data_IF_408465366240
#
_entry.id   IF_408465366240
#
_cell.length_a   1.000
_cell.length_b   1.000
_cell.length_c   1.000
_cell.angle_alpha   90.00
_cell.angle_beta   90.00
_cell.angle_gamma   90.00
#
_symmetry.space_group_name_H-M   'P 1'
#
loop_
_entity.id
_entity.type
_entity.pdbx_description
1 polymer ?
#
# COMPACT_ATOMS: atom_id res chain seq x y z
N UNK A 1 -2.88 43.85 -2.13
CA UNK A 1 -1.23 44.76 -2.76
C UNK A 1 -2.11 45.89 -3.69
N UNK A 2 -3.33 45.78 -4.54
CA UNK A 2 -4.01 46.86 -4.91
C UNK A 2 -4.44 48.09 -4.33
N UNK A 3 -5.20 47.80 -3.16
CA UNK A 3 -5.93 49.07 -2.35
C UNK A 3 -4.57 49.86 -1.62
N UNK A 4 -3.51 48.80 -1.14
CA UNK A 4 -2.25 49.60 -0.57
C UNK A 4 -1.66 50.81 -2.04
N UNK A 5 -1.39 50.37 -3.22
CA UNK A 5 -0.95 50.94 -4.06
C UNK A 5 -1.54 52.24 -4.63
N UNK A 6 -3.18 51.90 -4.20
CA UNK A 6 -3.89 53.26 -4.20
C UNK A 6 -3.94 54.20 -3.13
N UNK A 7 -3.63 53.82 -1.90
CA UNK A 7 -3.69 54.12 -0.83
C UNK A 7 -2.29 55.55 -1.20
N UNK A 8 -1.40 55.03 -1.13
CA UNK A 8 0.08 55.66 -1.64
C UNK A 8 -0.13 56.61 -2.83
N UNK A 9 -0.86 56.15 -3.90
CA UNK A 9 -1.60 57.12 -4.83
C UNK A 9 -2.16 58.62 -4.39
N UNK A 10 -3.14 58.12 -3.45
CA UNK A 10 -3.99 59.28 -2.78
C UNK A 10 -2.76 60.00 -2.42
N UNK A 11 -2.43 59.46 -0.98
CA UNK A 11 -1.14 60.31 -0.54
C UNK A 11 -0.57 61.25 -0.85
N UNK A 12 0.28 60.30 -1.88
CA UNK A 12 1.18 61.04 -2.92
C UNK A 12 0.67 62.40 -3.43
N UNK A 13 -0.85 62.73 -4.03
CA UNK A 13 -1.49 63.25 -4.57
C UNK A 13 -1.60 64.77 -3.36
N UNK A 14 -2.47 64.14 -2.69
CA UNK A 14 -2.66 64.90 -1.63
C UNK A 14 -1.11 65.96 -0.86
N UNK A 15 -0.13 65.69 -0.61
CA UNK A 15 0.97 65.85 -0.33
C UNK A 15 1.22 66.51 -1.44
N UNK A 16 1.47 66.66 -2.69
CA UNK A 16 1.85 67.40 -3.43
C UNK A 16 0.96 68.49 -3.70
N UNK A 17 -0.37 68.53 -3.75
CA UNK A 17 -1.65 69.87 -3.26
C UNK A 17 -1.01 70.78 -2.24
N UNK A 18 -0.82 70.26 -0.84
CA UNK A 18 -0.65 70.85 -0.33
C UNK A 18 0.47 71.39 -0.25
N UNK A 19 1.63 71.20 -0.69
CA UNK A 19 2.92 71.15 -0.89
C UNK A 19 2.87 72.71 -2.04
N UNK A 20 1.94 72.58 -2.91
CA UNK A 20 1.73 73.91 -3.87
C UNK A 20 0.98 75.00 -3.78
N UNK A 21 0.33 74.25 -2.54
CA UNK A 21 -0.81 75.53 -1.54
C UNK A 21 -0.06 76.29 -0.55
N UNK A 22 1.15 75.86 -0.28
CA UNK A 22 1.90 76.24 0.57
C UNK A 22 3.07 77.14 0.08
N UNK A 23 3.56 76.72 -1.30
CA UNK A 23 4.55 77.69 -1.91
C UNK A 23 3.31 79.02 -2.34
N UNK A 24 2.86 78.36 -2.44
CA UNK A 24 1.51 79.64 -3.04
C UNK A 24 1.20 80.65 -1.54
N UNK A 25 1.26 80.14 -0.49
CA UNK A 25 0.98 81.17 0.64
C UNK A 25 2.21 81.85 0.55
N UNK A 26 3.67 81.51 0.76
CA UNK A 26 4.48 81.87 0.39
C UNK A 26 5.14 83.00 -0.36
N UNK A 27 4.55 83.17 -1.77
CA UNK A 27 4.61 83.55 -2.75
C UNK A 27 3.41 85.16 -2.41
N UNK A 28 2.06 84.71 -1.84
CA UNK A 28 1.20 85.67 -1.78
C UNK A 28 1.68 86.93 -0.74
N UNK A 29 2.50 86.29 0.52
CA UNK A 29 3.17 87.01 1.63
C UNK A 29 4.07 87.97 1.27
N UNK A 30 4.59 87.79 0.01
CA UNK A 30 5.56 88.80 -0.90
C UNK A 30 4.67 89.92 -1.24
N UNK A 31 3.67 89.99 -1.26
CA UNK A 31 2.73 91.28 -1.82
C UNK A 31 2.66 92.48 -1.24
N UNK A 32 3.60 93.53 -1.63
CA UNK A 32 4.31 95.00 -1.27
C UNK A 32 2.86 95.71 -1.10
N UNK A 33 2.07 95.54 -1.78
CA UNK A 33 0.53 96.32 -1.86
C UNK A 33 -0.05 95.63 -1.04
N UNK A 34 -1.00 96.59 0.64
CA UNK A 34 -1.62 96.21 1.11
C UNK A 34 -2.67 96.06 0.91
N UNK A 35 -3.23 96.49 -0.69
CA UNK A 35 -4.68 96.39 -0.86
C UNK A 35 -4.52 95.21 -1.63
N UNK A 36 -4.04 94.73 -2.71
CA UNK A 36 -3.60 93.84 -3.15
C UNK A 36 -3.74 92.17 -2.64
N UNK A 37 -3.02 92.25 -1.34
CA UNK A 37 -2.72 91.36 -0.35
C UNK A 37 -4.39 91.06 0.31
N UNK A 38 -5.09 92.42 0.77
CA UNK A 38 -6.38 91.95 1.31
C UNK A 38 -6.94 91.39 0.41
N UNK A 39 -7.27 91.75 -0.57
CA UNK A 39 -8.26 91.14 -1.68
C UNK A 39 -7.81 89.81 -1.75
N UNK A 40 -6.73 88.69 -1.79
CA UNK A 40 -6.67 87.61 -1.96
C UNK A 40 -6.32 86.65 -0.52
N UNK A 41 -6.28 87.45 0.25
CA UNK A 41 -5.95 86.97 1.87
C UNK A 41 -7.06 85.93 2.00
N UNK A 42 -8.29 87.01 1.85
CA UNK A 42 -9.28 86.22 2.34
C UNK A 42 -9.87 84.44 1.87
N UNK A 43 -9.83 84.50 0.42
CA UNK A 43 -9.25 83.80 -0.31
C UNK A 43 -8.91 82.08 0.18
N UNK A 44 -7.46 82.90 0.30
CA UNK A 44 -6.42 81.83 0.55
C UNK A 44 -6.66 81.08 2.22
N UNK A 45 -7.21 82.38 2.92
CA UNK A 45 -7.31 81.45 4.42
C UNK A 45 -8.36 80.16 4.27
N UNK A 46 -9.63 80.49 3.41
CA UNK A 46 -10.83 79.79 3.42
C UNK A 46 -9.83 78.46 2.33
N UNK A 47 -8.89 78.39 1.63
CA UNK A 47 -8.21 77.36 0.94
C UNK A 47 -7.47 76.45 1.83
N UNK A 48 -6.43 77.17 2.83
CA UNK A 48 -6.38 76.56 3.46
C UNK A 48 -6.90 76.23 4.89
N UNK A 49 -7.86 76.38 5.20
CA UNK A 49 -8.49 75.58 6.12
C UNK A 49 -9.71 74.58 5.56
N UNK A 50 -10.21 74.55 4.41
CA UNK A 50 -10.40 73.74 3.44
C UNK A 50 -9.46 72.57 3.53
N UNK A 51 -8.50 72.88 2.85
CA UNK A 51 -7.22 71.67 2.97
C UNK A 51 -6.87 71.03 4.02
N UNK A 52 -6.89 71.72 5.14
CA UNK A 52 -6.28 71.40 6.63
C UNK A 52 -7.94 70.52 7.19
N UNK A 53 -8.84 70.44 7.11
CA UNK A 53 -10.13 69.90 7.17
C UNK A 53 -10.17 68.68 6.46
N UNK A 54 -9.51 68.47 5.18
CA UNK A 54 -9.59 67.48 4.04
C UNK A 54 -8.55 66.58 4.73
N UNK A 55 -7.64 66.96 5.55
CA UNK A 55 -6.51 66.30 5.46
C UNK A 55 -6.69 65.20 6.70
N UNK A 56 -7.10 65.87 7.94
CA UNK A 56 -7.67 64.93 8.71
C UNK A 56 -8.75 63.68 8.42
N UNK A 57 -9.55 63.71 8.10
CA UNK A 57 -10.63 62.91 7.40
C UNK A 57 -10.48 61.80 6.67
N UNK A 58 -9.96 60.64 6.91
CA UNK A 58 -10.31 59.34 5.98
C UNK A 58 -8.40 58.96 5.36
N UNK A 59 -7.79 59.94 5.13
CA UNK A 59 -6.86 60.01 4.36
C UNK A 59 -5.26 59.01 5.48
N UNK A 60 -4.98 59.39 6.50
CA UNK A 60 -4.20 58.51 7.39
C UNK A 60 -4.94 57.09 7.95
N UNK A 61 -6.12 56.95 8.22
CA UNK A 61 -6.60 55.32 8.13
C UNK A 61 -5.97 54.52 7.29
N UNK A 62 -5.43 53.86 8.30
CA UNK A 62 -4.95 52.29 7.00
C UNK A 62 -6.24 51.44 6.72
N UNK A 63 -6.48 51.60 5.20
CA UNK A 63 -7.77 50.91 5.07
C UNK A 63 -7.29 49.41 5.12
N UNK A 64 -6.03 48.76 5.37
CA UNK A 64 -5.69 47.24 5.86
C UNK A 64 -5.42 46.89 6.97
N UNK A 65 -5.91 45.84 7.66
CA UNK A 65 -5.36 45.66 8.51
C UNK A 65 -4.22 44.63 8.60
N UNK A 66 -3.20 44.71 9.69
CA UNK A 66 -2.49 43.36 9.41
C UNK A 66 -2.13 41.45 9.58
N UNK A 67 -4.01 41.79 9.18
CA UNK A 67 -4.27 40.22 9.33
C UNK A 67 -4.30 39.50 7.84
N UNK A 68 -3.29 38.91 7.80
CA UNK A 68 -3.89 38.16 6.65
C UNK A 68 -4.60 37.12 6.92
N UNK A 69 -5.68 37.23 6.19
CA UNK A 69 -6.49 36.30 6.14
C UNK A 69 -6.32 35.32 4.63
N UNK A 70 -5.54 34.36 5.07
CA UNK A 70 -4.94 33.01 4.60
C UNK A 70 -6.42 31.71 4.28
N UNK A 71 -7.62 32.37 3.57
CA UNK A 71 -8.21 31.05 3.51
C UNK A 71 -7.48 30.65 1.83
N UNK A 72 -7.15 29.62 2.17
CA UNK A 72 -7.08 28.72 0.97
C UNK A 72 -8.60 28.28 0.67
N UNK A 73 -9.13 28.43 -0.88
CA UNK A 73 -10.08 27.62 -1.36
C UNK A 73 -10.03 26.51 -1.68
N UNK A 74 -10.36 25.72 -0.95
CA UNK A 74 -10.70 24.44 -1.21
C UNK A 74 -11.76 24.03 -2.16
N UNK A 75 -13.00 24.71 -2.47
CA UNK A 75 -13.95 24.39 -3.18
C UNK A 75 -13.48 24.10 -4.76
N UNK A 76 -12.51 24.53 -5.56
CA UNK A 76 -11.88 23.75 -6.72
C UNK A 76 -11.81 22.55 -6.39
N UNK A 77 -11.00 22.34 -5.43
CA UNK A 77 -9.91 21.16 -4.98
C UNK A 77 -11.33 20.02 -5.08
N UNK A 78 -12.06 19.97 -3.92
CA UNK A 78 -13.34 19.47 -4.02
C UNK A 78 -14.00 18.68 -5.20
N UNK A 79 -14.59 20.03 -5.50
CA UNK A 79 -14.98 19.90 -6.86
C UNK A 79 -14.06 18.98 -7.56
N UNK A 80 -12.89 18.88 -8.28
CA UNK A 80 -12.23 17.89 -8.63
C UNK A 80 -11.98 16.88 -8.21
N UNK A 81 -11.53 16.58 -6.59
CA UNK A 81 -12.04 15.04 -6.00
C UNK A 81 -13.47 14.79 -6.48
N UNK A 82 -14.53 14.94 -6.21
CA UNK A 82 -15.78 14.87 -6.96
C UNK A 82 -16.01 14.31 -8.08
N UNK A 83 -15.28 15.36 -9.20
CA UNK A 83 -15.40 14.51 -10.60
C UNK A 83 -14.27 13.68 -10.44
N UNK A 84 -13.42 13.31 -10.10
CA UNK A 84 -12.61 12.05 -10.15
C UNK A 84 -13.66 10.90 -9.93
N UNK A 85 -13.91 9.94 -11.19
CA UNK A 85 -14.14 9.10 -10.93
C UNK A 85 -13.29 8.02 -10.52
N UNK A 86 -12.95 7.09 -9.50
CA UNK A 86 -11.99 6.32 -9.09
C UNK A 86 -12.50 5.04 -9.86
N UNK A 87 -11.89 4.75 -11.21
CA UNK A 87 -12.12 3.43 -11.81
C UNK A 87 -10.84 2.75 -10.51
N UNK A 88 -11.18 2.29 -9.61
CA UNK A 88 -10.25 1.54 -8.89
C UNK A 88 -10.06 0.38 -9.99
N UNK A 89 -8.57 0.78 -10.71
CA UNK A 89 -8.06 -0.31 -11.11
C UNK A 89 -7.31 -1.23 -10.23
N UNK A 90 -8.19 -2.19 -9.97
CA UNK A 90 -8.19 -3.49 -9.09
C UNK A 90 -7.92 -4.43 -10.95
N UNK A 91 -6.69 -4.28 -10.58
CA UNK A 91 -5.94 -5.17 -11.40
C UNK A 91 -6.64 -6.82 -11.18
N UNK A 92 -7.66 -7.29 -11.39
CA UNK A 92 -8.30 -8.28 -11.61
C UNK A 92 -7.34 -9.49 -11.77
N UNK A 93 -6.32 -9.61 -10.88
CA UNK A 93 -5.70 -11.16 -10.91
C UNK A 93 -7.11 -12.06 -11.54
N UNK A 94 -6.81 -12.42 -13.13
CA UNK A 94 -7.47 -13.21 -13.42
C UNK A 94 -7.96 -14.48 -12.26
N UNK A 95 -9.39 -14.36 -12.50
CA UNK A 95 -10.16 -15.82 -11.62
C UNK A 95 -9.29 -17.38 -12.35
N UNK A 96 -9.05 -18.31 -11.60
CA UNK A 96 -8.50 -19.39 -12.50
C UNK A 96 -9.65 -20.24 -13.57
N UNK A 97 -9.24 -20.47 -14.35
CA UNK A 97 -9.67 -21.61 -15.49
C UNK A 97 -10.59 -22.80 -14.73
N UNK A 98 -11.66 -22.79 -15.18
CA UNK A 98 -12.70 -23.99 -14.58
C UNK A 98 -11.47 -25.62 -14.62
N UNK A 99 -11.49 -25.99 -13.47
CA UNK A 99 -10.92 -27.15 -13.14
C UNK A 99 -11.48 -28.22 -14.24
N UNK A 100 -10.44 -29.25 -14.19
CA UNK A 100 -11.16 -30.85 -15.69
C UNK A 100 -10.89 -31.73 -14.42
N UNK A 101 -12.37 -32.50 -14.46
CA UNK A 101 -12.32 -33.67 -14.27
C UNK A 101 -11.69 -35.01 -14.58
N UNK A 102 -11.10 -35.68 -14.01
CA UNK A 102 -10.35 -36.87 -14.80
C UNK A 102 -10.97 -38.21 -14.49
N UNK A 103 -12.24 -37.87 -15.45
CA UNK A 103 -13.23 -39.18 -15.33
C UNK A 103 -12.54 -40.64 -15.63
N UNK A 104 -11.20 -40.70 -15.85
CA UNK A 104 -10.78 -42.26 -15.52
C UNK A 104 -10.51 -42.77 -13.96
N UNK A 105 -10.36 -41.44 -13.46
CA UNK A 105 -9.88 -41.23 -11.94
C UNK A 105 -10.87 -41.42 -10.93
N UNK A 106 -12.60 -40.85 -11.29
CA UNK A 106 -13.49 -41.03 -10.89
C UNK A 106 -14.33 -41.93 -10.31
N UNK A 107 -14.48 -42.66 -9.10
CA UNK A 107 -15.30 -43.95 -9.31
C UNK A 107 -16.80 -44.22 -8.30
N UNK A 108 -17.39 -44.37 -8.41
CA UNK A 108 -18.08 -44.78 -7.67
C UNK A 108 -17.85 -46.36 -6.29
N UNK A 109 -18.25 -46.45 -5.62
CA UNK A 109 -18.03 -47.71 -4.46
C UNK A 109 -18.71 -47.59 -3.38
N UNK A 110 -19.85 -48.31 -3.66
CA UNK A 110 -21.02 -48.82 -2.56
C UNK A 110 -21.56 -47.52 -1.98
N UNK A 111 -21.94 -46.73 -1.09
CA UNK A 111 -22.45 -45.30 -0.94
C UNK A 111 -21.16 -44.62 -0.51
N UNK A 112 -20.45 -44.29 -1.31
CA UNK A 112 -18.91 -43.44 -1.86
C UNK A 112 -18.83 -43.25 -3.06
N UNK A 113 -18.29 -41.81 -3.61
CA UNK A 113 -17.43 -41.51 -4.43
C UNK A 113 -16.45 -40.86 -4.62
N UNK A 114 -15.55 -41.25 -5.37
CA UNK A 114 -14.05 -40.48 -5.48
C UNK A 114 -14.03 -40.14 -6.70
N UNK A 115 -13.62 -38.64 -6.21
CA UNK A 115 -13.75 -37.76 -7.64
C UNK A 115 -12.23 -36.97 -7.30
N UNK A 116 -11.57 -36.60 -9.04
CA UNK A 116 -10.50 -36.40 -9.15
C UNK A 116 -10.47 -35.00 -9.99
N UNK A 117 -10.12 -34.09 -10.10
CA UNK A 117 -9.49 -33.37 -11.09
C UNK A 117 -8.31 -32.80 -10.95
N UNK A 118 -7.89 -31.69 -12.13
CA UNK A 118 -6.92 -31.24 -12.29
C UNK A 118 -7.08 -29.83 -13.31
N UNK A 119 -6.11 -28.78 -12.74
CA UNK A 119 -5.51 -27.98 -13.60
C UNK A 119 -5.76 -27.93 -14.99
N UNK A 120 -6.28 -26.94 -15.79
CA UNK A 120 -5.87 -26.92 -17.34
C UNK A 120 -4.26 -26.99 -17.90
N UNK A 121 -3.69 -27.49 -18.61
CA UNK A 121 -2.06 -27.66 -18.91
C UNK A 121 -1.71 -26.30 -18.98
N UNK A 122 -2.52 -25.61 -19.33
CA UNK A 122 -1.75 -23.98 -19.64
C UNK A 122 -2.64 -23.16 -19.04
N UNK A 123 -2.89 -23.16 -17.56
CA UNK A 123 -3.32 -22.52 -16.91
C UNK A 123 -1.87 -21.78 -15.96
N UNK A 124 -1.95 -20.45 -16.41
CA UNK A 124 -0.91 -19.65 -15.47
C UNK A 124 -1.06 -18.91 -14.27
N UNK A 125 -2.20 -19.10 -13.90
CA UNK A 125 -3.08 -18.27 -12.77
C UNK A 125 -2.90 -19.83 -11.58
N UNK A 126 -2.82 -19.04 -10.60
CA UNK A 126 -2.31 -19.51 -9.10
C UNK A 126 -3.32 -19.69 -8.25
N UNK A 127 -4.03 -20.86 -8.04
CA UNK A 127 -5.06 -21.54 -7.65
C UNK A 127 -4.82 -22.03 -6.29
N UNK A 128 -5.97 -21.31 -5.14
CA UNK A 128 -5.42 -21.43 -3.78
C UNK A 128 -6.23 -22.92 -3.54
N UNK A 129 -7.13 -22.85 -3.90
CA UNK A 129 -7.95 -24.34 -3.64
C UNK A 129 -8.74 -24.31 -4.13
N UNK A 130 -9.65 -25.84 -4.44
CA UNK A 130 -10.89 -26.40 -5.08
C UNK A 130 -12.43 -26.23 -3.97
N UNK A 131 -13.50 -25.99 -4.66
CA UNK A 131 -14.72 -25.96 -4.21
C UNK A 131 -15.79 -27.52 -4.41
N UNK A 132 -15.34 -28.35 -4.52
CA UNK A 132 -16.45 -29.66 -4.89
C UNK A 132 -17.84 -29.45 -4.51
N UNK A 133 -18.89 -29.57 -5.48
CA UNK A 133 -19.91 -29.52 -4.94
C UNK A 133 -20.63 -30.96 -5.07
N UNK A 134 -21.51 -31.39 -4.70
CA UNK A 134 -22.37 -32.86 -4.81
C UNK A 134 -23.80 -32.00 -4.62
N UNK A 135 -24.75 -32.84 -5.90
CA UNK A 135 -26.69 -32.85 -5.35
C UNK A 135 -26.97 -33.49 -4.35
N UNK A 136 -28.21 -33.81 -4.04
CA UNK A 136 -28.94 -34.36 -2.81
C UNK A 136 -29.09 -36.09 -3.45
N UNK A 137 -28.63 -36.07 -4.28
CA UNK A 137 -28.98 -37.39 -5.59
C UNK A 137 -30.23 -38.11 -6.36
N UNK A 138 -30.98 -36.60 -6.16
CA UNK A 138 -32.41 -36.21 -6.52
C UNK A 138 -32.70 -34.79 -7.63
N UNK A 139 -31.31 -34.47 -7.72
CA UNK A 139 -31.33 -33.51 -8.97
C UNK A 139 -31.54 -31.96 -8.15
N UNK A 140 -31.78 -32.21 -6.88
CA UNK A 140 -31.86 -30.75 -5.90
C UNK A 140 -30.52 -29.97 -5.85
N UNK A 141 -30.45 -29.17 -5.16
CA UNK A 141 -29.51 -28.05 -4.79
C UNK A 141 -28.04 -28.48 -4.44
N UNK A 142 -27.35 -28.59 -5.06
CA UNK A 142 -25.68 -28.61 -4.95
C UNK A 142 -25.18 -27.74 -3.81
N UNK A 143 -24.28 -28.77 -2.85
CA UNK A 143 -23.93 -28.52 -1.64
C UNK A 143 -22.30 -28.83 -1.87
N UNK A 144 -21.85 -27.85 -1.13
CA UNK A 144 -20.25 -27.72 -0.62
C UNK A 144 -19.88 -29.51 0.08
N UNK A 145 -19.33 -30.40 -0.48
CA UNK A 145 -18.50 -31.07 0.53
C UNK A 145 -17.28 -31.42 0.25
N UNK A 146 -16.71 -30.64 -0.23
CA UNK A 146 -15.08 -30.45 0.30
C UNK A 146 -14.83 -29.20 -0.29
N UNK A 147 -13.72 -28.64 0.53
CA UNK A 147 -13.51 -27.05 0.20
C UNK A 147 -11.81 -27.30 0.72
N UNK A 148 -10.44 -27.66 -0.28
CA UNK A 148 -8.89 -27.63 -0.08
C UNK A 148 -8.32 -27.68 -0.46
N UNK A 149 -7.21 -27.79 -0.90
CA UNK A 149 -6.05 -27.82 -2.00
C UNK A 149 -6.07 -28.95 -2.74
N UNK A 150 -6.30 -29.80 -2.32
CA UNK A 150 -6.14 -31.61 -2.69
C UNK A 150 -7.33 -31.66 -4.29
N UNK A 151 -6.62 -32.16 -4.83
CA UNK A 151 -7.14 -32.51 -6.59
C UNK A 151 -7.78 -33.76 -6.34
N UNK A 152 -8.18 -34.44 -5.63
CA UNK A 152 -8.72 -35.88 -4.98
C UNK A 152 -9.80 -35.55 -3.62
N UNK A 153 -10.81 -35.93 -3.97
CA UNK A 153 -11.70 -35.91 -2.66
C UNK A 153 -12.40 -37.17 -2.79
N UNK A 154 -12.56 -38.24 -1.73
CA UNK A 154 -13.88 -39.11 -1.24
C UNK A 154 -15.17 -38.84 -0.57
N UNK A 155 -16.08 -38.47 -1.03
CA UNK A 155 -17.08 -38.34 -0.41
C UNK A 155 -17.74 -39.83 0.17
N UNK A 156 -18.10 -39.71 1.35
CA UNK A 156 -18.73 -41.21 1.81
C UNK A 156 -20.17 -40.77 2.40
N UNK A 157 -20.80 -41.87 3.04
CA UNK A 157 -22.52 -41.53 3.26
C UNK A 157 -23.08 -41.19 2.11
N UNK A 158 -23.16 -41.39 1.03
CA UNK A 158 -24.19 -41.31 -0.06
C UNK A 158 -25.19 -42.13 0.06
N UNK A 159 -26.63 -41.63 -0.54
CA UNK A 159 -27.86 -42.51 -0.67
C UNK A 159 -27.32 -43.71 -1.35
N UNK A 160 -27.83 -44.76 -1.12
CA UNK A 160 -27.63 -45.77 -2.31
C UNK A 160 -28.26 -45.78 -3.35
N UNK A 161 -28.32 -46.69 -4.57
CA UNK A 161 -28.94 -46.57 -5.80
C UNK A 161 -29.32 -45.25 -6.02
N UNK A 162 -28.91 -44.05 -6.11
CA UNK A 162 -29.10 -42.64 -5.92
C UNK A 162 -27.98 -41.97 -7.04
N UNK A 163 -28.46 -40.99 -7.92
CA UNK A 163 -27.64 -40.57 -9.33
C UNK A 163 -27.37 -39.28 -8.98
N UNK A 164 -25.69 -39.01 -8.46
CA UNK A 164 -25.57 -38.01 -8.16
C UNK A 164 -25.11 -36.77 -8.70
N UNK A 165 -25.00 -35.68 -8.96
CA UNK A 165 -23.97 -34.47 -10.21
C UNK A 165 -23.31 -34.27 -9.22
N UNK A 166 -21.66 -34.17 -10.13
CA UNK A 166 -20.64 -33.40 -9.34
C UNK A 166 -20.33 -31.98 -9.83
N UNK A 167 -19.71 -30.88 -9.71
CA UNK A 167 -18.88 -30.29 -10.00
C UNK A 167 -18.13 -29.82 -9.74
N UNK A 168 -16.98 -29.08 -9.82
CA UNK A 168 -15.37 -28.55 -8.89
C UNK A 168 -15.18 -27.01 -9.65
N UNK A 169 -15.43 -26.23 -8.61
CA UNK A 169 -14.52 -24.77 -9.46
C UNK A 169 -13.18 -24.39 -8.68
N UNK A 170 -12.44 -24.05 -9.20
CA UNK A 170 -11.30 -23.74 -8.62
C UNK A 170 -11.62 -22.08 -7.77
N UNK A 171 -10.97 -21.52 -6.83
CA UNK A 171 -10.66 -20.30 -6.37
C UNK A 171 -9.38 -19.97 -6.00
N UNK A 172 -9.18 -18.24 -6.16
CA UNK A 172 -8.03 -17.70 -5.43
C UNK A 172 -8.19 -16.40 -4.94
N UNK A 173 -7.02 -15.85 -4.20
CA UNK A 173 -6.98 -14.32 -3.72
C UNK A 173 -8.22 -13.53 -4.65
N UNK A 174 -8.68 -13.77 -6.10
CA UNK A 174 -9.43 -12.63 -6.90
C UNK A 174 -10.66 -12.97 -7.11
N UNK A 175 -10.92 -14.72 -6.68
CA UNK A 175 -12.54 -14.79 -6.99
C UNK A 175 -12.52 -16.10 -6.95
N UNK A 176 -13.86 -16.95 -7.65
CA UNK A 176 -14.46 -18.19 -8.16
C UNK A 176 -14.43 -18.26 -9.43
N UNK A 177 -13.57 -19.36 -9.78
CA UNK A 177 -13.74 -20.18 -11.05
C UNK A 177 -15.09 -20.34 -11.80
N UNK A 178 -15.61 -20.04 -13.35
CA UNK A 178 -16.54 -20.70 -13.79
C UNK A 178 -16.60 -22.53 -13.08
N UNK A 179 -17.83 -23.02 -12.53
CA UNK A 179 -17.58 -24.81 -12.75
C UNK A 179 -16.75 -25.63 -13.70
N UNK A 180 -16.63 -26.69 -13.51
CA UNK A 180 -16.11 -27.93 -14.29
C UNK A 180 -17.53 -28.38 -15.23
N UNK A 181 -17.52 -29.10 -16.18
CA UNK A 181 -18.16 -30.06 -16.81
C UNK A 181 -19.25 -30.90 -15.92
N UNK A 182 -20.69 -31.16 -15.61
CA UNK A 182 -21.19 -31.31 -14.49
C UNK A 182 -20.93 -33.04 -14.80
N UNK A 183 -20.30 -33.87 -13.76
CA UNK A 183 -20.23 -35.23 -13.50
C UNK A 183 -21.55 -35.88 -12.82
N UNK A 184 -21.91 -36.57 -14.11
CA UNK A 184 -22.90 -37.91 -12.88
C UNK A 184 -22.85 -39.07 -12.50
N UNK A 185 -22.34 -39.33 -11.26
CA UNK A 185 -22.09 -40.66 -10.55
C UNK A 185 -23.33 -41.25 -10.06
N UNK A 186 -23.46 -42.68 -10.07
CA UNK A 186 -24.71 -43.69 -9.58
C UNK A 186 -23.62 -44.43 -8.17
N UNK A 187 -24.32 -44.13 -7.18
CA UNK A 187 -24.01 -45.39 -6.20
C UNK A 187 -24.77 -46.67 -6.36
N UNK A 188 -23.76 -47.84 -5.73
CA UNK A 188 -24.69 -48.83 -6.07
C UNK A 188 -26.29 -49.72 -5.21
N UNK A 189 -26.56 -50.41 -5.55
CA UNK A 189 -27.80 -50.66 -4.87
C UNK A 189 -27.50 -51.34 -3.48
N UNK A 190 -27.83 -51.18 -2.55
CA UNK A 190 -27.74 -51.42 -1.08
C UNK A 190 -28.06 -52.96 -0.99
N UNK A 191 -26.73 -53.97 -1.44
CA UNK A 191 -26.74 -54.86 -1.09
C UNK A 191 -26.38 -55.31 0.61
N UNK A 192 -27.38 -55.35 1.47
CA UNK A 192 -27.26 -56.00 2.30
C UNK A 192 -26.13 -57.30 2.15
N UNK A 193 -25.09 -57.04 2.28
CA UNK A 193 -24.42 -58.28 3.04
C UNK A 193 -24.61 -58.67 4.30
N UNK A 194 -25.37 -59.90 4.49
CA UNK A 194 -25.69 -60.86 4.93
C UNK A 194 -24.75 -61.02 6.38
N UNK A 195 -24.90 -60.82 7.54
CA UNK A 195 -23.87 -60.96 8.48
C UNK A 195 -24.03 -62.78 8.22
N UNK A 196 -23.09 -63.63 8.10
CA UNK A 196 -23.19 -64.78 8.25
C UNK A 196 -22.64 -65.02 9.85
N UNK A 197 -23.69 -65.14 10.84
CA UNK A 197 -23.08 -65.17 11.83
C UNK A 197 -22.68 -66.71 12.10
N UNK A 198 -21.58 -67.12 12.10
CA UNK A 198 -21.16 -68.37 11.94
C UNK A 198 -21.11 -69.00 13.82
N UNK A 199 -21.85 -69.61 14.67
CA UNK A 199 -21.90 -69.68 16.02
C UNK A 199 -20.28 -70.67 16.32
N UNK A 200 -19.57 -70.11 17.28
CA UNK A 200 -19.09 -71.18 18.52
C UNK A 200 -18.12 -70.20 19.41
N UNK A 201 -17.65 -70.73 20.36
CA UNK A 201 -17.64 -70.36 21.92
C UNK A 201 -16.60 -69.44 22.26
N UNK A 202 -17.49 -68.75 23.60
CA UNK A 202 -16.43 -67.94 24.55
C UNK A 202 -15.67 -68.90 25.36
N UNK A 203 -14.19 -68.71 26.06
CA UNK A 203 -14.32 -68.94 27.06
C UNK A 203 -13.27 -67.59 27.75
N UNK A 204 -14.20 -67.31 28.86
CA UNK A 204 -13.61 -66.18 29.37
C UNK A 204 -12.16 -65.71 29.86
N UNK A 205 -11.53 -64.99 29.98
CA UNK A 205 -10.67 -64.14 30.91
C UNK A 205 -11.11 -62.80 30.98
N UNK A 206 -10.83 -62.60 32.48
CA UNK A 206 -12.24 -61.37 33.04
C UNK A 206 -10.70 -60.20 33.05
N UNK A 207 -11.49 -58.94 32.85
CA UNK A 207 -11.67 -57.76 33.99
C UNK A 207 -12.08 -56.56 33.32
N UNK A 208 -12.99 -55.69 34.10
CA UNK A 208 -14.15 -54.75 33.73
C UNK A 208 -13.36 -53.47 33.96
N UNK A 209 -13.61 -52.73 32.76
CA UNK A 209 -14.34 -51.10 33.25
C UNK A 209 -14.60 -50.13 32.02
N UNK A 210 -15.77 -49.85 32.34
CA UNK A 210 -15.99 -48.82 31.87
C UNK A 210 -15.79 -47.71 30.60
N UNK A 211 -16.46 -48.20 29.35
CA UNK A 211 -17.45 -46.91 28.67
C UNK A 211 -17.01 -45.40 28.87
N UNK A 212 -16.84 -44.89 28.04
CA UNK A 212 -17.42 -43.93 27.21
C UNK A 212 -16.48 -42.84 26.24
N UNK A 213 -16.87 -42.87 25.09
CA UNK A 213 -16.77 -41.83 23.96
C UNK A 213 -14.90 -40.87 23.77
N UNK A 214 -15.22 -41.24 22.44
CA UNK A 214 -14.11 -40.01 21.52
C UNK A 214 -14.84 -38.86 20.95
N UNK A 215 -15.08 -37.63 21.78
CA UNK A 215 -14.73 -36.54 20.82
C UNK A 215 -13.35 -35.80 21.61
N UNK A 216 -12.67 -35.18 20.75
CA UNK A 216 -11.38 -34.55 21.39
C UNK A 216 -9.95 -34.96 20.96
N UNK A 217 -9.56 -34.96 20.09
CA UNK A 217 -8.55 -35.08 19.96
C UNK A 217 -7.35 -33.38 20.43
N UNK A 218 -6.67 -34.00 21.12
CA UNK A 218 -5.59 -32.89 21.77
C UNK A 218 -4.35 -33.76 21.54
N UNK A 219 -3.05 -33.07 20.58
CA UNK A 219 -1.44 -33.87 20.19
C UNK A 219 -0.87 -33.44 21.57
N UNK A 220 -0.44 -34.65 21.99
CA UNK A 220 0.77 -34.06 23.35
C UNK A 220 2.19 -34.93 22.54
N UNK A 221 3.10 -34.20 22.64
CA UNK A 221 4.43 -34.43 22.13
C UNK A 221 5.20 -34.10 23.38
N UNK A 222 5.60 -34.94 24.16
CA UNK A 222 6.57 -34.75 25.44
C UNK A 222 7.80 -34.63 25.18
N UNK A 223 8.58 -34.00 26.04
CA UNK A 223 9.80 -33.31 25.73
C UNK A 223 11.45 -34.12 26.31
N UNK A 224 12.37 -34.15 25.46
CA UNK A 224 13.18 -33.70 26.08
C UNK A 224 14.46 -32.44 26.20
N UNK A 225 14.76 -32.52 27.79
CA UNK A 225 15.43 -30.81 27.84
C UNK A 225 16.97 -30.60 27.56
N UNK A 226 17.52 -29.79 27.52
CA UNK A 226 17.81 -28.59 29.09
C UNK A 226 18.11 -27.40 28.31
N UNK A 227 17.44 -26.30 29.62
CA UNK A 227 18.91 -25.22 29.51
C UNK A 227 17.87 -23.66 29.74
N UNK A 228 17.21 -23.42 30.50
CA UNK A 228 16.87 -22.12 31.38
C UNK A 228 16.69 -20.96 30.63
N UNK A 229 15.60 -19.86 31.06
CA UNK A 229 14.80 -19.50 31.79
C UNK A 229 14.04 -18.45 31.66
N UNK A 230 12.67 -18.71 31.98
CA UNK A 230 11.24 -17.45 32.63
C UNK A 230 10.23 -17.60 32.06
N UNK A 231 9.84 -16.85 33.33
CA UNK A 231 8.29 -17.37 34.00
C UNK A 231 7.32 -17.25 33.22
N UNK A 232 6.07 -18.05 32.76
CA UNK A 232 4.71 -17.68 32.19
C UNK A 232 3.74 -16.97 33.74
N UNK A 233 2.62 -16.24 33.27
CA UNK A 233 1.45 -16.43 33.56
C UNK A 233 0.60 -16.33 32.76
N UNK A 234 -0.29 -17.82 32.62
CA UNK A 234 -1.51 -17.85 31.83
C UNK A 234 -2.30 -17.08 32.72
N UNK A 235 -3.68 -17.05 31.82
CA UNK A 235 -5.15 -16.74 32.10
C UNK A 235 -6.07 -16.52 30.79
N UNK A 236 -6.65 -17.43 30.38
CA UNK A 236 -7.66 -17.82 30.39
C UNK A 236 -9.07 -16.72 30.33
N UNK A 237 -9.58 -17.35 29.35
CA UNK A 237 -11.03 -16.51 29.03
C UNK A 237 -12.24 -15.76 29.79
N UNK A 238 -12.51 -14.75 29.33
CA UNK A 238 -13.96 -13.48 29.28
C UNK A 238 -13.46 -12.97 30.77
N UNK A 239 -13.23 -11.58 29.80
CA UNK A 239 -13.46 -10.33 30.60
C UNK A 239 -13.87 -9.43 29.11
N UNK A 240 -15.07 -9.06 28.37
CA UNK A 240 -15.96 -8.70 27.49
C UNK A 240 -15.70 -7.21 28.40
N UNK A 241 -15.11 -5.96 28.73
CA UNK A 241 -15.82 -4.81 28.61
C UNK A 241 -14.29 -3.60 28.82
N UNK A 242 -14.41 -2.74 28.40
CA UNK A 242 -13.18 -1.97 28.65
C UNK A 242 -12.38 -1.51 27.83
N UNK A 243 -11.93 -2.30 26.47
CA UNK A 243 -11.00 -2.48 25.46
C UNK A 243 -11.22 -1.48 24.04
N UNK A 244 -12.34 -0.73 24.04
CA UNK A 244 -12.56 -0.55 23.02
C UNK A 244 -12.45 1.74 22.76
N UNK A 245 -11.51 1.66 23.46
CA UNK A 245 -11.34 3.40 23.58
C UNK A 245 -9.86 3.63 23.87
N UNK A 246 -8.68 2.37 23.69
CA UNK A 246 -7.32 3.26 23.37
C UNK A 246 -6.76 2.21 22.44
N UNK A 247 -7.42 1.94 21.41
CA UNK A 247 -6.60 1.50 19.98
C UNK A 247 -6.50 2.87 18.79
N UNK A 248 -7.11 4.01 19.26
CA UNK A 248 -7.08 5.59 18.53
C UNK A 248 -5.47 6.03 18.24
N UNK A 249 -4.65 5.42 18.59
CA UNK A 249 -3.26 6.09 18.35
C UNK A 249 -2.15 5.31 17.74
N UNK A 250 -2.58 4.06 16.74
CA UNK A 250 -1.72 3.19 16.10
C UNK A 250 -1.61 4.36 14.58
N UNK A 251 0.42 4.16 14.44
CA UNK A 251 0.66 5.05 13.71
C UNK A 251 0.05 3.79 12.11
N UNK A 252 -0.50 4.20 10.78
CA UNK A 252 -1.24 3.66 10.25
C UNK A 252 -0.01 3.06 9.24
N UNK A 253 0.73 1.31 9.51
CA UNK A 253 1.83 1.25 8.96
C UNK A 253 1.29 0.79 7.32
N UNK A 254 1.66 0.82 5.93
CA UNK A 254 0.85 0.64 4.85
C UNK A 254 1.93 -0.67 4.50
N UNK A 255 0.91 -1.92 4.22
CA UNK A 255 1.10 -2.99 3.45
C UNK A 255 1.30 -2.98 2.28
N UNK A 256 2.40 -3.81 1.02
CA UNK A 256 2.85 -3.76 0.13
C UNK A 256 3.89 -5.14 0.07
N UNK A 257 3.60 -5.28 -1.50
CA UNK A 257 4.68 -5.96 -2.47
C UNK A 257 5.12 -5.80 -3.82
N UNK A 258 6.37 -6.17 -4.16
CA UNK A 258 6.16 -5.86 -5.51
C UNK A 258 5.40 -6.06 -6.54
N UNK A 259 5.25 -5.32 -7.28
CA UNK A 259 4.52 -5.14 -8.63
C UNK A 259 5.27 -6.39 -9.74
N UNK A 260 4.84 -7.22 -10.12
CA UNK A 260 5.00 -7.87 -11.74
C UNK A 260 5.05 -7.34 -12.71
N UNK A 261 3.74 -6.48 -12.34
CA UNK A 261 3.78 -5.97 -14.25
C UNK A 261 4.76 -4.77 -14.22
N UNK A 262 5.21 -3.87 -13.41
CA UNK A 262 5.99 -3.25 -13.13
C UNK A 262 7.66 -3.60 -13.78
N UNK A 263 7.83 -4.62 -13.61
CA UNK A 263 9.11 -5.51 -13.22
C UNK A 263 9.60 -5.96 -14.92
N UNK A 264 10.80 -6.25 -15.47
CA UNK A 264 11.55 -6.53 -16.47
C UNK A 264 11.13 -8.14 -16.38
N UNK A 265 10.90 -8.39 -17.42
CA UNK A 265 10.73 -9.79 -18.39
C UNK A 265 11.79 -10.92 -17.37
N UNK A 266 13.19 -10.52 -16.24
CA UNK A 266 14.10 -11.28 -16.10
C UNK A 266 14.00 -11.17 -14.56
N UNK A 267 13.10 -10.29 -14.00
CA UNK A 267 12.87 -10.64 -12.58
C UNK A 267 12.29 -11.92 -12.27
N UNK A 268 12.72 -12.63 -11.41
CA UNK A 268 11.87 -13.86 -10.57
C UNK A 268 10.89 -13.39 -9.40
N UNK A 269 10.21 -13.66 -9.27
CA UNK A 269 9.24 -13.11 -7.97
C UNK A 269 9.08 -14.89 -7.31
N UNK A 270 9.48 -14.53 -5.80
CA UNK A 270 8.54 -15.98 -4.97
C UNK A 270 8.05 -15.27 -3.58
N UNK A 271 7.85 -15.85 -2.74
CA UNK A 271 7.55 -15.57 -1.75
C UNK A 271 6.18 -14.53 -1.39
N UNK A 272 5.04 -14.61 -2.28
CA UNK A 272 3.94 -14.22 -2.94
C UNK A 272 4.23 -12.52 -3.20
N UNK A 273 5.56 -12.64 -3.98
CA UNK A 273 5.87 -11.13 -4.51
C UNK A 273 6.93 -10.24 -3.42
N UNK A 274 7.02 -10.83 -2.13
CA UNK A 274 8.05 -10.60 -1.32
C UNK A 274 9.49 -10.36 -1.19
N UNK A 275 9.74 -11.49 -1.94
CA UNK A 275 11.21 -11.86 -2.72
C UNK A 275 11.69 -12.12 -4.17
N UNK A 276 12.62 -10.88 -4.85
CA UNK A 276 13.22 -10.91 -5.98
C UNK A 276 14.54 -11.25 -6.18
N UNK A 277 14.86 -11.84 -7.13
CA UNK A 277 15.80 -12.46 -7.71
C UNK A 277 15.86 -11.84 -9.11
N UNK A 278 17.28 -11.90 -9.98
CA UNK A 278 16.89 -11.70 -11.73
C UNK A 278 17.38 -13.20 -12.28
N UNK A 279 17.00 -13.26 -13.44
CA UNK A 279 17.78 -14.26 -14.25
C UNK A 279 19.37 -13.81 -14.98
N UNK A 280 19.21 -12.30 -15.53
CA UNK A 280 20.13 -11.87 -15.76
C UNK A 280 21.10 -11.65 -14.88
N UNK A 281 22.72 -11.46 -15.75
CA UNK A 281 24.06 -10.53 -15.22
C UNK A 281 23.91 -9.06 -15.19
N UNK A 282 22.48 -8.66 -16.05
CA UNK A 282 22.46 -7.18 -16.02
C UNK A 282 21.67 -6.57 -15.25
N UNK A 283 21.77 -5.60 -14.53
CA UNK A 283 20.37 -5.12 -13.39
C UNK A 283 19.06 -5.07 -14.00
N UNK A 284 17.87 -5.42 -13.35
CA UNK A 284 17.00 -4.98 -13.40
C UNK A 284 15.66 -4.24 -12.94
N UNK A 285 14.95 -3.67 -13.09
CA UNK A 285 14.49 -3.12 -11.95
C UNK A 285 12.49 -3.63 -11.69
N UNK A 286 12.64 -3.51 -10.60
CA UNK A 286 11.23 -3.96 -10.34
C UNK A 286 11.05 -2.90 -8.94
N UNK A 287 9.70 -2.39 -9.00
CA UNK A 287 8.66 -1.42 -8.10
C UNK A 287 7.73 -2.35 -7.02
N UNK A 288 7.65 -1.06 -6.05
CA UNK A 288 6.09 -1.62 -5.14
C UNK A 288 4.95 -1.50 -5.70
N UNK A 289 4.41 -2.19 -5.46
CA UNK A 289 2.93 -1.74 -5.66
C UNK A 289 2.20 -0.37 -5.10
N UNK A 290 2.77 -0.18 -4.29
CA UNK A 290 2.25 1.53 -3.54
C UNK A 290 2.97 2.45 -3.43
N UNK A 291 2.23 3.39 -4.29
CA UNK A 291 3.50 4.30 -4.44
C UNK A 291 2.90 5.59 -3.63
N UNK A 292 3.51 6.56 -3.27
CA UNK A 292 3.73 7.31 -2.19
C UNK A 292 3.99 8.73 -2.57
N UNK A 293 2.88 9.59 -2.14
CA UNK A 293 2.63 10.80 -2.64
C UNK A 293 3.03 11.93 -1.44
N UNK A 294 2.70 11.92 -0.29
CA UNK A 294 2.81 12.50 0.80
C UNK A 294 2.44 11.59 2.26
N UNK A 295 3.39 12.30 3.14
CA UNK A 295 4.05 11.62 4.79
C UNK A 295 5.55 11.30 4.71
N UNK A 296 5.42 10.35 5.72
CA UNK A 296 7.03 9.54 6.16
C UNK A 296 6.75 8.39 5.74
N UNK A 297 7.45 7.48 5.51
CA UNK A 297 7.42 6.36 4.61
C UNK A 297 8.59 5.89 5.03
N UNK A 298 8.43 4.43 5.80
CA UNK A 298 10.39 3.18 6.14
C UNK A 298 9.69 1.97 5.19
N UNK A 299 10.25 1.58 4.81
CA UNK A 299 10.51 0.30 4.23
C UNK A 299 11.41 -0.63 4.49
N UNK A 300 11.92 -1.43 4.76
CA UNK A 300 13.49 -2.23 4.26
C UNK A 300 13.36 -3.88 3.87
N UNK A 301 14.67 -4.12 3.34
CA UNK A 301 14.55 -5.03 2.41
C UNK A 301 16.23 -5.86 2.67
N UNK A 302 15.85 -7.01 2.97
CA UNK A 302 16.50 -8.46 3.50
C UNK A 302 17.41 -8.81 2.54
N UNK A 303 18.56 -9.06 2.91
CA UNK A 303 19.80 -9.58 1.55
C UNK A 303 19.35 -10.98 2.19
N UNK A 304 18.82 -11.50 0.90
CA UNK A 304 18.84 -13.16 1.34
C UNK A 304 20.20 -13.61 0.48
N UNK A 305 20.46 -13.35 -0.27
CA UNK A 305 21.19 -13.86 -1.20
C UNK A 305 22.59 -12.68 -1.60
N UNK A 306 23.28 -13.22 -1.64
CA UNK A 306 25.10 -12.46 -2.32
C UNK A 306 25.92 -12.59 -2.33
N UNK A 307 26.46 -13.42 -3.99
CA UNK A 307 27.53 -14.07 -3.99
C UNK A 307 27.99 -12.81 -5.14
N UNK A 308 29.60 -13.47 -4.63
CA UNK A 308 30.73 -12.46 -5.42
C UNK A 308 30.74 -11.18 -5.14
N UNK A 309 30.71 -9.42 -6.17
CA UNK A 309 30.48 -8.36 -5.80
C UNK A 309 29.63 -7.53 -6.66
N UNK A 310 28.22 -7.48 -6.74
CA UNK A 310 27.13 -6.96 -7.39
C UNK A 310 27.17 -5.62 -6.76
N UNK A 311 26.47 -5.03 -7.76
CA UNK A 311 26.12 -3.40 -6.92
C UNK A 311 24.43 -3.39 -6.99
N UNK A 312 23.86 -4.17 -5.97
CA UNK A 312 22.25 -4.09 -6.11
C UNK A 312 21.86 -2.93 -5.63
N UNK A 313 21.03 -2.08 -6.08
CA UNK A 313 20.75 -0.71 -5.99
C UNK A 313 18.62 -0.53 -5.01
N UNK A 314 18.68 0.43 -4.46
CA UNK A 314 17.62 0.68 -3.56
C UNK A 314 16.97 1.97 -3.23
N UNK A 315 15.64 2.06 -3.31
CA UNK A 315 15.56 3.39 -3.08
C UNK A 315 13.90 3.75 -3.86
N UNK A 316 13.50 4.59 -4.48
CA UNK A 316 12.35 4.92 -5.17
C UNK A 316 12.68 5.18 -6.71
N UNK A 317 11.49 5.29 -7.35
CA UNK A 317 11.43 5.33 -8.76
C UNK A 317 10.31 5.89 -9.15
N UNK A 318 9.44 6.72 -10.35
CA UNK A 318 8.50 7.07 -11.05
C UNK A 318 7.62 6.12 -11.86
N UNK A 319 6.87 5.65 -11.75
CA UNK A 319 6.30 4.67 -12.74
C UNK A 319 7.47 4.01 -13.75
N UNK A 320 7.70 4.88 -14.73
CA UNK A 320 8.08 5.29 -16.25
C UNK A 320 9.66 5.15 -16.43
N UNK A 321 10.19 4.52 -14.76
CA UNK A 321 11.48 4.62 -14.88
C UNK A 321 11.96 3.45 -15.74
N UNK A 322 13.33 3.44 -16.72
CA UNK A 322 13.71 1.93 -16.46
C UNK A 322 14.04 1.21 -16.58
N UNK A 323 13.73 0.06 -16.92
CA UNK A 323 13.25 -1.20 -16.29
C UNK A 323 14.63 -2.12 -16.64
N UNK A 324 15.56 -1.59 -17.74
CA UNK A 324 16.45 -3.01 -18.10
C UNK A 324 18.01 -2.08 -17.66
N UNK A 325 18.05 -1.57 -16.71
CA UNK A 325 19.05 -0.71 -16.19
C UNK A 325 19.05 -0.92 -14.61
N UNK A 326 20.11 -0.46 -14.07
CA UNK A 326 20.53 -0.51 -12.47
C UNK A 326 19.64 0.93 -12.06
N UNK A 327 19.10 1.15 -11.15
CA UNK A 327 18.79 2.33 -10.70
C UNK A 327 19.30 3.44 -10.46
N UNK A 328 18.44 4.94 -10.86
CA UNK A 328 19.29 6.02 -10.85
C UNK A 328 20.50 6.07 -12.38
N UNK A 329 20.31 5.59 -13.20
CA UNK A 329 20.88 5.63 -14.07
C UNK A 329 20.06 6.58 -15.21
N UNK A 330 18.81 6.79 -15.00
CA UNK A 330 18.22 7.75 -15.44
C UNK A 330 17.55 9.02 -14.39
N UNK A 331 16.95 10.06 -15.28
CA UNK A 331 15.87 10.81 -14.65
C UNK A 331 15.01 10.53 -13.26
N UNK A 332 14.74 9.54 -13.73
CA UNK A 332 13.10 9.10 -12.82
C UNK A 332 13.49 7.96 -11.81
N UNK A 333 14.76 7.53 -11.28
CA UNK A 333 14.53 7.17 -9.93
C UNK A 333 16.15 7.76 -9.25
N UNK A 334 15.98 7.38 -8.03
CA UNK A 334 16.82 7.83 -6.81
C UNK A 334 17.01 6.84 -5.83
N UNK A 335 18.37 6.22 -5.66
CA UNK A 335 18.63 5.10 -5.26
C UNK A 335 19.38 5.10 -4.65
N UNK A 336 20.25 4.13 -3.60
CA UNK A 336 21.83 3.94 -3.02
C UNK A 336 22.29 2.69 -3.67
N UNK A 337 23.15 2.30 -4.84
CA UNK A 337 24.03 1.39 -5.04
C UNK A 337 24.86 0.87 -4.10
N UNK A 338 25.21 -0.19 -3.83
CA UNK A 338 25.62 -0.84 -2.53
C UNK A 338 26.62 -2.40 -3.00
N UNK A 339 28.22 -2.38 -2.59
CA UNK A 339 28.64 -3.81 -2.52
C UNK A 339 29.17 -4.39 -1.22
N UNK A 340 29.42 -5.01 -1.30
CA UNK A 340 30.35 -5.61 0.18
C UNK A 340 31.03 -5.05 1.01
N UNK A 341 31.28 -3.66 0.41
CA UNK A 341 32.27 -2.63 1.18
C UNK A 341 32.08 -0.92 1.12
N UNK A 342 31.02 -1.12 0.69
CA UNK A 342 30.95 0.61 0.25
C UNK A 342 29.38 1.19 -0.77
N UNK A 343 28.65 2.01 -0.47
CA UNK A 343 27.66 2.51 -1.10
C UNK A 343 27.75 3.56 -1.94
N UNK A 344 27.41 4.28 -2.50
CA UNK A 344 26.95 5.65 -3.67
C UNK A 344 25.76 5.89 -3.52
N UNK A 345 24.86 6.51 -3.56
CA UNK A 345 23.60 7.54 -4.19
C UNK A 345 23.80 7.36 -5.55
N UNK A 346 22.59 7.61 -6.28
CA UNK A 346 22.82 7.35 -8.00
C UNK A 346 21.44 8.13 -8.43
N UNK A 347 21.86 9.35 -9.18
CA UNK A 347 20.23 9.88 -10.01
C UNK A 347 20.85 10.51 -11.12
N UNK A 348 19.76 10.22 -12.34
CA UNK A 348 20.06 10.69 -13.18
C UNK A 348 21.53 10.30 -14.12
N UNK A 349 22.66 9.29 -13.74
CA UNK A 349 23.54 8.97 -13.88
C UNK A 349 25.16 9.68 -12.91
N UNK A 350 24.64 10.29 -12.11
CA UNK A 350 25.71 11.23 -11.52
C UNK A 350 25.47 10.47 -10.27
N UNK A 351 26.97 9.90 -9.81
CA UNK A 351 27.71 9.08 -8.81
C UNK A 351 28.05 10.13 -7.14
N UNK A 352 27.17 10.44 -6.13
CA UNK A 352 27.62 10.53 -4.91
C UNK A 352 27.67 10.43 -4.28
N UNK A 353 28.14 10.99 -2.34
CA UNK A 353 28.12 10.75 -1.20
C UNK A 353 28.64 8.98 -0.77
N UNK A 354 29.97 8.74 -1.26
CA UNK A 354 30.72 7.54 -1.59
C UNK A 354 30.76 7.49 0.41
N UNK A 355 30.22 6.03 0.61
CA UNK A 355 30.32 5.85 2.08
C UNK A 355 30.95 4.44 2.53
N UNK A 356 31.75 4.42 3.43
CA UNK A 356 32.00 2.96 3.66
C UNK A 356 30.94 2.12 4.12
N UNK A 357 31.05 0.55 4.09
CA UNK A 357 30.06 -0.33 4.90
C UNK A 357 29.28 -0.77 3.76
N UNK A 358 29.07 -1.85 3.18
CA UNK A 358 28.34 -2.62 2.37
C UNK A 358 27.44 -3.49 3.10
N UNK A 359 26.44 -4.48 2.14
CA UNK A 359 25.72 -5.24 2.65
C UNK A 359 26.55 -7.00 2.71
N UNK A 360 26.04 -7.77 3.48
CA UNK A 360 26.26 -9.43 3.17
C UNK A 360 25.23 -9.76 3.65
N UNK A 361 25.27 -11.53 3.23
CA UNK A 361 23.59 -12.02 3.56
C UNK A 361 23.23 -11.78 4.69
N UNK A 362 21.95 -11.48 4.88
CA UNK A 362 21.66 -11.40 6.08
C UNK A 362 20.83 -9.70 6.35
N UNK A 363 21.89 -9.12 5.71
CA UNK A 363 21.67 -7.39 6.28
C UNK A 363 20.32 -7.09 5.62
N UNK A 364 20.14 -5.67 6.42
CA UNK A 364 18.86 -5.21 5.93
C UNK A 364 19.15 -4.05 5.00
N UNK A 365 19.04 -3.53 4.14
CA UNK A 365 18.54 -2.13 3.63
C UNK A 365 17.57 -1.35 4.49
N UNK A 366 17.51 -0.38 5.35
CA UNK A 366 16.30 0.86 5.27
C UNK A 366 16.28 1.53 4.34
N UNK A 367 15.13 1.94 3.79
CA UNK A 367 14.73 3.55 2.97
C UNK A 367 13.65 4.30 3.58
N UNK A 368 13.89 5.46 3.82
CA UNK A 368 13.22 6.46 4.51
C UNK A 368 12.71 7.83 3.54
N UNK A 369 11.37 6.94 3.26
CA UNK A 369 11.15 8.45 2.39
C UNK A 369 10.13 9.40 3.11
N UNK A 370 10.86 10.70 3.40
CA UNK A 370 10.04 11.86 4.14
C UNK A 370 9.68 13.06 3.03
N UNK A 371 8.26 12.46 2.89
CA UNK A 371 7.69 13.64 1.71
C UNK A 371 7.09 14.94 2.23
N UNK A 372 7.41 15.03 3.58
CA UNK A 372 7.24 16.18 4.26
C UNK A 372 7.92 16.81 4.46
N UNK A 373 9.39 16.46 4.57
CA UNK A 373 10.62 17.10 4.20
C UNK A 373 11.46 17.01 2.85
N UNK A 374 10.96 16.76 2.12
CA UNK A 374 11.03 16.32 1.06
C UNK A 374 12.87 15.53 0.64
N UNK A 375 12.93 14.88 1.95
CA UNK A 375 14.28 14.00 1.59
C UNK A 375 14.09 12.20 1.91
N UNK A 376 15.17 12.00 1.07
CA UNK A 376 15.26 10.37 0.77
C UNK A 376 16.31 9.78 1.62
N UNK A 377 16.34 9.25 2.59
CA UNK A 377 17.82 8.70 3.33
C UNK A 377 17.64 7.01 3.28
N UNK A 378 18.89 6.64 3.71
CA UNK A 378 19.20 4.96 3.65
C UNK A 378 19.86 4.80 5.30
N UNK A 379 19.61 3.53 5.07
CA UNK A 379 20.33 3.06 6.57
C UNK A 379 20.60 1.28 6.34
N UNK A 380 21.56 0.87 6.63
CA UNK A 380 21.86 -0.41 6.62
C UNK A 380 21.75 -1.47 8.40
N UNK A 381 21.26 -2.39 8.40
CA UNK A 381 21.57 -2.76 9.59
C UNK A 381 20.75 -1.71 10.66
N UNK A 382 19.90 -0.69 10.51
CA UNK A 382 19.45 0.31 11.47
C UNK A 382 20.41 1.38 11.48
N UNK A 383 21.77 1.56 11.06
CA UNK A 383 22.42 2.82 10.74
C UNK A 383 22.15 3.57 10.16
N UNK A 384 22.29 4.58 10.16
CA UNK A 384 22.40 5.69 8.25
C UNK A 384 23.46 5.40 7.66
N UNK A 385 22.95 5.04 6.45
CA UNK A 385 24.09 4.97 5.96
C UNK A 385 24.28 6.13 4.92
N UNK A 386 25.52 6.93 5.66
CA UNK A 386 25.66 8.12 4.88
C UNK A 386 25.26 9.48 4.88
N UNK A 387 25.07 11.00 4.49
CA UNK A 387 24.29 11.89 4.69
C UNK A 387 23.51 12.06 4.16
N UNK A 388 21.72 12.50 4.15
CA UNK A 388 20.95 12.65 3.88
C UNK A 388 20.95 12.42 2.12
N UNK A 389 20.54 11.95 0.94
CA UNK A 389 20.92 11.22 -0.08
C UNK A 389 20.64 12.12 -1.03
N UNK A 390 19.23 12.61 -0.84
CA UNK A 390 18.51 13.34 -2.03
C UNK A 390 17.47 14.33 -1.34
N UNK A 391 17.38 15.49 -1.88
CA UNK A 391 16.54 16.69 -1.12
C UNK A 391 15.89 16.97 -2.17
N UNK A 392 14.47 17.70 -1.94
CA UNK A 392 13.55 18.08 -2.91
C UNK A 392 12.79 17.31 -3.73
N UNK A 393 12.34 16.57 -3.19
CA UNK A 393 11.48 15.03 -4.01
C UNK A 393 10.49 15.38 -3.65
N UNK A 394 9.66 15.31 -5.14
CA UNK A 394 8.34 15.79 -4.95
C UNK A 394 7.03 14.54 -5.76
N UNK A 395 5.87 14.87 -5.72
CA UNK A 395 5.31 13.97 -6.75
C UNK A 395 5.01 12.51 -6.21
N UNK A 396 4.86 11.52 -6.81
CA UNK A 396 4.32 10.66 -6.67
C UNK A 396 5.61 9.09 -6.81
N UNK A 397 6.03 8.73 -5.61
CA UNK A 397 7.37 7.68 -5.91
C UNK A 397 6.68 6.05 -5.39
N UNK A 398 7.13 5.35 -5.78
CA UNK A 398 6.90 3.42 -5.72
C UNK A 398 8.58 3.12 -5.04
N UNK A 399 8.48 2.45 -4.13
CA UNK A 399 9.62 1.58 -3.50
C UNK A 399 10.07 1.03 -4.95
N UNK A 400 11.23 0.59 -4.94
CA UNK A 400 12.16 0.89 -6.24
C UNK A 400 13.68 -0.61 -6.09
N UNK A 401 13.70 -1.21 -6.76
CA UNK A 401 15.29 -2.36 -6.45
C UNK A 401 15.54 -2.30 -7.43
N UNK A 402 16.92 -2.00 -8.09
CA UNK A 402 17.62 -2.97 -9.56
C UNK A 402 18.48 -4.39 -8.44
N UNK A 403 18.25 -5.31 -9.37
CA UNK A 403 19.26 -6.46 -8.93
C UNK A 403 19.77 -7.62 -10.40
N UNK A 404 20.94 -7.89 -10.23
CA UNK A 404 21.21 -9.43 -11.38
C UNK A 404 21.69 -10.54 -10.28
N UNK A 405 21.44 -11.34 -10.97
CA UNK A 405 21.32 -13.33 -10.85
C UNK A 405 22.03 -13.13 -9.47
N UNK A 406 22.95 -12.80 -9.23
CA UNK A 406 23.97 -12.93 -7.79
C UNK A 406 23.07 -12.61 -6.55
N UNK A 407 22.48 -11.64 -6.69
CA UNK A 407 21.21 -10.95 -5.54
C UNK A 407 19.91 -11.64 -5.17
N UNK A 408 19.56 -11.73 -4.35
CA UNK A 408 17.93 -12.45 -3.83
C UNK A 408 17.48 -11.41 -2.37
N UNK A 409 16.77 -10.72 -2.61
CA UNK A 409 16.33 -9.76 -1.35
C UNK A 409 14.61 -9.84 -1.34
#
# INVERSE_FOLDING_TARGET
>A
LQVVRDQISHCTVKLRQTTGLMEYCLEVIKENDPSGFLQISDALIRRVHLTEDQWGKGTLTPRMTTDFDLNLDNAPLLQSIHQLDFVQMKVSSPVPAPPILQLEECCTHNNSATLSWKQPPLSSVQVEGYILELDDGNGGQFREVYVGKETMCTVDGLHFNSTYSARVKAFNKSGVSPYSKTLVLQTSEDTQSEEQTLPFPVPLERSQLRRMSPFSSTLNLQPSFSGRSYFELRSSAHQLSLHSSLQSLNSAVAWFSFDPSSAHADIIFSNDNLTVTCNSYDDRVVLGKTGFSKGLHYWELSIDRYDNHPDPAFGVARIDVLKDAMLGKDDKAWAMYVDNNRSWFMHNNSHTNRTEGGITKGATVGVLLDLTRRTLTFSINEDQQGPVAFENLEGLFFPAVSLNRNVQV
#
